data_IF_356827176542
#
_entry.id   IF_356827176542
#
_cell.length_a   1.000
_cell.length_b   1.000
_cell.length_c   1.000
_cell.angle_alpha   90.00
_cell.angle_beta   90.00
_cell.angle_gamma   90.00
#
_symmetry.space_group_name_H-M   'P 1'
#
loop_
_entity.id
_entity.type
_entity.pdbx_description
1 polymer ?
#
# COMPACT_ATOMS: atom_id res chain seq x y z
N UNK A 1 -3.29 -8.79 -12.68
CA UNK A 1 -4.05 -9.84 -12.27
C UNK A 1 -4.46 -10.04 -10.89
N UNK A 2 -5.39 -10.55 -10.45
CA UNK A 2 -5.30 -11.06 -9.32
C UNK A 2 -5.10 -12.06 -8.77
N UNK A 3 -4.03 -12.95 -7.55
CA UNK A 3 -3.80 -13.78 -7.33
C UNK A 3 -3.83 -14.53 -6.30
N UNK A 4 -4.64 -15.41 -5.82
CA UNK A 4 -4.51 -16.48 -4.18
C UNK A 4 -3.34 -15.32 -2.99
N UNK A 5 -3.61 -14.55 -2.15
CA UNK A 5 -2.69 -14.67 -1.04
C UNK A 5 -2.10 -15.87 -0.59
N UNK A 6 -1.21 -16.46 0.22
CA UNK A 6 -0.79 -17.59 0.59
C UNK A 6 -0.90 -17.40 1.84
N UNK A 7 -1.96 -18.30 2.66
CA UNK A 7 -2.09 -18.47 4.42
C UNK A 7 -0.62 -18.24 4.99
N UNK A 8 0.91 -18.48 4.54
CA UNK A 8 2.08 -18.21 5.25
C UNK A 8 2.55 -17.18 4.39
N UNK A 9 2.02 -16.03 3.85
CA UNK A 9 2.30 -14.86 3.69
C UNK A 9 3.07 -13.97 4.96
N UNK A 10 4.54 -13.76 4.83
CA UNK A 10 4.95 -12.99 5.77
C UNK A 10 4.21 -11.73 6.73
N UNK A 11 3.35 -11.23 5.50
CA UNK A 11 2.56 -10.24 6.19
C UNK A 11 2.00 -10.38 7.32
N UNK A 12 1.14 -11.69 7.38
CA UNK A 12 0.99 -12.14 8.63
C UNK A 12 1.27 -12.55 9.72
N UNK A 13 2.44 -12.16 9.65
CA UNK A 13 3.54 -13.04 10.41
C UNK A 13 4.42 -11.09 10.64
N UNK A 14 4.27 -10.02 10.46
CA UNK A 14 4.87 -9.11 10.45
C UNK A 14 4.37 -8.57 11.92
N UNK A 15 5.28 -7.71 12.82
CA UNK A 15 5.18 -6.88 13.43
C UNK A 15 4.11 -6.07 13.94
N UNK A 16 3.65 -5.85 12.82
CA UNK A 16 2.40 -4.51 12.42
C UNK A 16 1.17 -5.26 12.70
N UNK A 17 1.22 -6.57 12.06
CA UNK A 17 -0.49 -7.37 12.08
C UNK A 17 -0.38 -7.95 12.99
N UNK A 18 0.46 -8.47 13.45
CA UNK A 18 0.27 -9.31 14.76
C UNK A 18 0.14 -7.92 16.08
N UNK A 19 0.59 -7.13 16.53
CA UNK A 19 0.42 -6.26 17.18
C UNK A 19 -1.08 -5.63 16.99
N UNK A 20 -1.57 -5.28 15.75
CA UNK A 20 -2.60 -4.76 15.43
C UNK A 20 -4.27 -5.68 15.19
N UNK A 21 -3.64 -7.31 15.36
CA UNK A 21 -4.38 -8.17 15.84
C UNK A 21 -4.87 -9.07 16.86
N UNK A 22 -4.67 -8.45 17.73
CA UNK A 22 -4.09 -9.25 18.69
C UNK A 22 -4.66 -10.44 19.01
N UNK A 23 -5.96 -10.55 18.79
CA UNK A 23 -7.40 -11.61 18.47
C UNK A 23 -7.09 -12.58 17.25
N UNK A 24 -6.06 -12.63 16.37
CA UNK A 24 -6.05 -13.30 15.39
C UNK A 24 -7.58 -13.34 14.39
N UNK A 25 -8.09 -12.04 14.51
CA UNK A 25 -9.54 -11.97 13.68
C UNK A 25 -9.29 -12.48 12.30
N UNK A 26 -10.19 -12.96 11.59
CA UNK A 26 -9.88 -13.49 10.03
C UNK A 26 -9.78 -12.26 9.12
N UNK A 27 -9.08 -12.09 8.51
CA UNK A 27 -8.77 -10.78 7.50
C UNK A 27 -9.60 -11.11 6.03
N UNK A 28 -9.77 -9.74 5.58
CA UNK A 28 -10.08 -9.89 4.13
C UNK A 28 -8.60 -9.30 3.42
N UNK A 29 -8.76 -10.29 2.48
CA UNK A 29 -7.10 -9.87 1.23
C UNK A 29 -7.27 -10.41 -0.28
N UNK A 30 -6.54 -9.46 -0.64
CA UNK A 30 -6.27 -9.35 -1.74
C UNK A 30 -4.48 -9.59 -2.36
N UNK A 31 -4.37 -10.04 -3.46
CA UNK A 31 -3.26 -9.59 -4.42
C UNK A 31 -3.27 -9.51 -5.65
N UNK A 32 -2.74 -7.78 -5.77
CA UNK A 32 -2.70 -7.84 -7.19
C UNK A 32 -1.56 -7.52 -8.05
N UNK A 33 -1.27 -8.46 -9.11
CA UNK A 33 0.16 -8.82 -9.39
C UNK A 33 -0.01 -8.39 -10.93
N UNK A 34 1.18 -7.18 -11.12
CA UNK A 34 1.78 -6.88 -12.56
C UNK A 34 3.27 -6.87 -12.94
N UNK A 35 2.87 -7.73 -14.08
CA UNK A 35 4.46 -8.20 -14.47
C UNK A 35 4.70 -7.43 -16.12
N UNK A 36 5.93 -6.52 -15.81
CA UNK A 36 6.57 -5.92 -16.43
C UNK A 36 7.87 -6.20 -17.72
N UNK A 37 8.12 -6.10 -18.52
CA UNK A 37 9.25 -6.01 -19.06
C UNK A 37 10.53 -5.37 -18.93
N UNK A 38 11.33 -5.93 -18.41
CA UNK A 38 12.37 -4.65 -17.99
C UNK A 38 13.10 -3.96 -18.61
N UNK A 39 12.84 -3.83 -20.19
CA UNK A 39 13.22 -3.01 -21.19
C UNK A 39 12.27 -2.36 -21.16
N UNK A 40 10.90 -1.90 -20.54
CA UNK A 40 10.03 -1.10 -20.81
C UNK A 40 10.11 -0.34 -19.29
N UNK A 41 10.75 -0.46 -18.30
CA UNK A 41 10.97 0.33 -17.39
C UNK A 41 11.91 1.35 -17.30
N UNK A 42 11.66 3.02 -16.46
CA UNK A 42 13.03 3.12 -16.64
C UNK A 42 14.45 2.96 -15.97
N UNK A 43 15.41 2.80 -17.00
CA UNK A 43 16.87 2.20 -16.39
C UNK A 43 17.74 2.26 -15.09
N UNK A 44 17.19 3.91 -14.79
CA UNK A 44 18.25 4.43 -13.70
C UNK A 44 17.27 4.11 -12.15
N UNK A 45 16.17 3.41 -12.82
CA UNK A 45 15.44 2.71 -11.45
C UNK A 45 16.15 1.40 -11.29
N UNK A 46 16.43 0.97 -12.18
CA UNK A 46 16.67 -0.78 -12.38
C UNK A 46 18.17 -0.89 -12.09
N UNK A 47 19.29 0.46 -12.11
CA UNK A 47 20.37 0.63 -11.53
C UNK A 47 20.84 0.83 -10.54
N UNK A 48 19.69 1.26 -9.98
CA UNK A 48 19.50 1.47 -8.00
C UNK A 48 18.67 -0.05 -7.47
N UNK A 49 18.36 -0.90 -7.82
CA UNK A 49 17.68 -2.11 -7.32
C UNK A 49 18.16 -2.14 -5.90
N UNK A 50 19.68 -2.33 -5.37
CA UNK A 50 19.78 -2.50 -4.33
C UNK A 50 19.40 -1.29 -2.93
N UNK A 51 19.13 -0.25 -3.33
CA UNK A 51 18.72 0.85 -2.89
C UNK A 51 16.80 0.82 -3.04
N UNK A 52 16.38 0.28 -3.99
CA UNK A 52 14.71 -0.39 -4.07
C UNK A 52 14.11 1.20 -4.63
N UNK A 53 14.60 1.83 -5.22
CA UNK A 53 14.20 3.13 -6.24
C UNK A 53 13.15 2.60 -6.92
N UNK A 54 13.32 1.23 -7.74
CA UNK A 54 12.04 1.08 -8.48
C UNK A 54 10.92 0.98 -7.65
N UNK A 55 10.79 0.40 -6.34
CA UNK A 55 10.01 0.07 -5.31
C UNK A 55 9.55 1.77 -4.25
N UNK A 56 10.58 2.82 -4.52
CA UNK A 56 9.65 3.94 -4.02
C UNK A 56 9.60 4.91 -5.33
N UNK A 57 9.23 4.47 -6.75
CA UNK A 57 8.79 4.90 -7.78
C UNK A 57 7.43 4.47 -7.74
N UNK A 58 7.21 3.24 -7.81
CA UNK A 58 5.79 2.19 -7.40
C UNK A 58 4.80 3.20 -6.53
N UNK A 59 5.58 3.17 -5.68
CA UNK A 59 4.88 3.80 -4.65
C UNK A 59 4.62 5.45 -4.88
N UNK A 60 5.57 6.18 -4.85
CA UNK A 60 5.12 7.85 -5.65
C UNK A 60 4.14 7.47 -6.51
N UNK A 61 4.13 6.57 -7.62
CA UNK A 61 2.91 6.31 -8.79
C UNK A 61 1.88 6.12 -7.88
N UNK A 62 1.26 5.45 -7.09
CA UNK A 62 0.43 4.99 -6.41
C UNK A 62 -0.50 6.11 -5.94
N UNK A 63 0.50 6.84 -4.79
CA UNK A 63 -0.33 7.88 -4.49
C UNK A 63 -0.35 9.24 -4.98
N UNK A 64 0.63 9.57 -6.00
CA UNK A 64 0.40 10.85 -6.37
C UNK A 64 -0.49 10.79 -7.87
N UNK A 65 -0.73 9.31 -7.95
CA UNK A 65 -1.27 9.01 -9.66
C UNK A 65 -2.74 9.52 -9.40
N UNK A 66 -3.35 9.37 -10.47
CA UNK A 66 -4.81 9.74 -11.36
C UNK A 66 -5.72 8.55 -10.15
N UNK A 67 -5.02 7.59 -9.84
CA UNK A 67 -5.84 6.01 -9.21
C UNK A 67 -6.27 6.23 -7.60
N UNK A 68 -5.28 7.44 -7.25
CA UNK A 68 -5.67 8.02 -5.85
C UNK A 68 -6.59 9.54 -6.11
N UNK A 69 -6.40 9.70 -7.12
CA UNK A 69 -6.73 11.73 -7.09
C UNK A 69 -8.37 12.09 -6.67
N UNK A 70 -8.70 10.84 -6.47
CA UNK A 70 -10.23 11.40 -6.52
C UNK A 70 -10.72 11.12 -4.11
N UNK A 71 -9.69 9.78 -4.00
CA UNK A 71 -10.15 9.33 -2.70
C UNK A 71 -8.76 10.61 -2.08
N UNK A 72 -8.26 11.20 -2.48
CA UNK A 72 -6.62 11.96 -2.41
C UNK A 72 -7.58 13.44 -1.46
N UNK A 73 -8.65 14.07 -2.36
CA UNK A 73 -9.21 15.08 -3.13
C UNK A 73 -10.91 15.08 -2.00
N UNK A 74 -11.06 13.64 -1.41
CA UNK A 74 -11.90 13.03 -0.55
C UNK A 74 -11.86 13.76 1.14
N UNK A 75 -10.50 12.92 0.92
CA UNK A 75 -9.67 13.16 2.66
C UNK A 75 -8.81 14.46 2.74
N UNK A 76 -8.36 15.06 1.78
CA UNK A 76 -7.85 16.33 1.87
C UNK A 76 -9.14 17.24 2.45
N UNK A 77 -10.22 17.41 1.69
CA UNK A 77 -11.41 17.83 2.77
C UNK A 77 -11.75 17.63 3.97
N UNK A 78 -11.73 16.27 4.07
CA UNK A 78 -12.17 16.12 5.55
C UNK A 78 -11.53 16.20 6.69
N UNK A 79 -9.99 16.21 6.17
CA UNK A 79 -9.46 15.80 7.28
C UNK A 79 -7.95 16.80 7.43
N UNK A 80 -7.76 17.28 5.60
CA UNK A 80 -6.29 17.91 6.29
C UNK A 80 -6.63 19.41 6.64
N UNK A 81 -5.78 19.62 7.68
CA UNK A 81 -5.65 21.28 8.36
C UNK A 81 -4.56 21.34 8.79
N UNK A 82 -4.31 22.40 9.42
CA UNK A 82 -2.81 23.40 9.97
C UNK A 82 -2.54 23.12 11.36
N UNK A 83 -2.98 22.58 12.09
CA UNK A 83 -2.80 21.92 13.44
C UNK A 83 -2.41 20.69 13.58
N UNK A 84 -3.46 19.74 12.84
CA UNK A 84 -2.98 18.32 13.65
C UNK A 84 -2.51 17.40 12.63
N UNK A 85 -2.54 17.67 11.23
CA UNK A 85 -2.38 16.92 10.02
C UNK A 85 -1.43 17.67 9.05
N UNK A 86 -0.70 18.69 9.53
CA UNK A 86 0.39 19.53 8.12
C UNK A 86 1.53 18.60 8.22
N UNK A 87 1.99 17.79 9.19
CA UNK A 87 3.18 17.45 8.65
C UNK A 87 3.10 16.14 7.68
N UNK A 88 1.28 15.89 7.33
CA UNK A 88 1.49 14.71 6.97
C UNK A 88 1.43 14.72 5.06
N UNK A 89 1.48 13.53 4.36
CA UNK A 89 1.37 13.99 2.59
C UNK A 89 0.53 14.05 2.22
N UNK A 90 -0.09 15.41 1.34
CA UNK A 90 -1.55 15.89 1.06
C UNK A 90 -1.21 15.96 -0.40
N UNK A 91 -0.35 16.64 -0.74
CA UNK A 91 -0.22 17.24 -2.75
C UNK A 91 0.65 16.49 -3.43
N UNK A 92 0.10 16.37 -4.78
CA UNK A 92 0.72 15.57 -5.52
C UNK A 92 1.53 15.65 -5.79
N UNK A 93 3.20 16.80 -6.04
CA UNK A 93 4.38 16.88 -5.35
C UNK A 93 5.04 16.24 -4.61
N UNK A 94 4.53 16.82 -2.89
CA UNK A 94 4.65 15.77 -1.93
C UNK A 94 4.77 13.71 -2.02
N UNK A 95 4.01 13.70 -2.28
CA UNK A 95 3.52 12.21 -2.84
C UNK A 95 4.20 11.89 -3.87
N UNK A 96 4.62 12.69 -5.01
CA UNK A 96 5.82 11.99 -6.15
C UNK A 96 7.51 12.03 -5.48
N UNK A 97 7.58 12.97 -4.72
CA UNK A 97 8.73 13.14 -4.51
C UNK A 97 9.05 12.69 -2.93
N UNK A 98 8.46 12.30 -2.48
CA UNK A 98 8.53 11.43 -1.05
C UNK A 98 9.76 10.03 -0.63
N UNK A 99 10.26 9.81 -0.11
CA UNK A 99 10.92 8.14 -0.26
C UNK A 99 10.19 7.19 0.90
N UNK A 100 9.36 7.83 1.16
CA UNK A 100 8.52 6.64 2.19
C UNK A 100 8.70 6.63 3.83
N UNK A 101 9.82 6.81 4.04
CA UNK A 101 10.42 6.30 5.54
C UNK A 101 9.63 5.69 6.54
N UNK A 102 9.56 5.05 7.47
CA UNK A 102 8.91 4.34 8.23
C UNK A 102 8.54 6.21 9.12
N UNK A 103 7.14 6.06 9.37
CA UNK A 103 6.37 7.12 9.85
C UNK A 103 5.89 7.93 9.20
N UNK A 104 6.06 7.70 8.07
CA UNK A 104 5.43 9.15 7.17
C UNK A 104 3.76 8.60 7.37
N UNK A 105 3.18 9.47 7.37
CA UNK A 105 1.84 9.91 7.15
C UNK A 105 1.17 10.52 5.90
N UNK A 106 0.05 9.80 5.26
CA UNK A 106 -0.33 10.34 4.03
C UNK A 106 -1.87 10.41 4.09
N UNK A 107 -2.03 11.31 4.03
CA UNK A 107 -3.75 11.86 3.78
C UNK A 107 -4.46 11.40 4.93
N UNK A 108 -4.37 11.13 6.12
CA UNK A 108 -4.65 10.89 7.50
C UNK A 108 -5.44 9.35 7.16
N UNK A 109 -4.72 8.64 6.39
CA UNK A 109 -5.33 7.58 6.19
C UNK A 109 -4.24 6.54 6.39
N UNK A 110 -2.92 6.72 6.17
CA UNK A 110 -2.19 5.66 5.70
C UNK A 110 -1.24 6.31 6.68
N UNK A 111 -0.06 5.30 7.26
CA UNK A 111 1.25 5.55 7.87
C UNK A 111 2.23 4.27 7.61
N UNK A 112 3.38 5.03 7.21
CA UNK A 112 4.44 3.74 6.90
C UNK A 112 4.99 3.05 7.91
N UNK A 113 5.02 1.64 8.11
CA UNK A 113 5.12 0.94 9.59
C UNK A 113 6.27 0.11 8.88
N UNK A 114 6.40 -0.36 7.52
CA UNK A 114 8.01 -0.73 7.48
C UNK A 114 8.47 -0.72 5.68
N UNK A 115 9.68 -0.04 5.45
CA UNK A 115 10.05 -0.25 4.52
C UNK A 115 11.32 -1.23 3.95
N UNK A 116 11.41 -1.99 2.91
CA UNK A 116 12.61 -2.31 2.45
C UNK A 116 12.76 -1.80 1.02
N UNK A 117 14.01 -2.62 0.61
CA UNK A 117 14.55 -2.17 -1.04
C UNK A 117 13.25 -2.86 -1.78
N UNK A 118 12.85 -4.03 -1.62
CA UNK A 118 11.46 -4.96 -1.87
C UNK A 118 9.89 -4.62 -1.89
N UNK A 119 10.01 -4.04 -0.99
CA UNK A 119 8.74 -3.45 -0.37
C UNK A 119 8.30 -2.26 0.90
N UNK A 120 7.12 -1.19 0.39
CA UNK A 120 6.74 -0.52 1.32
C UNK A 120 5.49 -0.86 1.74
N UNK A 121 5.42 -1.10 3.23
CA UNK A 121 3.74 -1.29 4.05
C UNK A 121 3.28 -0.14 4.31
N UNK A 122 2.21 -0.18 4.80
CA UNK A 122 1.67 1.49 5.16
C UNK A 122 0.34 0.67 6.06
N UNK A 123 0.24 0.75 7.15
CA UNK A 123 -0.88 0.65 7.92
C UNK A 123 -2.15 1.36 7.61
N UNK A 124 -3.13 0.93 7.48
CA UNK A 124 -4.40 1.29 6.87
C UNK A 124 -5.66 1.19 7.78
N UNK A 125 -6.56 1.31 7.19
CA UNK A 125 -8.47 0.92 7.97
C UNK A 125 -8.42 2.04 8.80
N UNK A 126 -8.07 3.37 9.33
CA UNK A 126 -8.44 4.12 10.29
C UNK A 126 -6.92 5.64 10.13
N UNK A 127 -7.82 6.35 10.87
CA UNK A 127 -6.65 7.98 10.45
C UNK A 127 -5.42 7.33 11.79
N UNK A 128 -3.53 7.97 11.36
CA UNK A 128 -2.56 7.53 11.86
C UNK A 128 -2.49 8.01 13.27
N UNK A 129 -3.54 9.31 13.88
CA UNK A 129 -3.68 9.77 14.45
C UNK A 129 -4.18 8.82 16.09
N UNK A 130 -4.95 8.15 15.62
CA UNK A 130 -5.62 6.53 16.02
C UNK A 130 -4.79 5.51 16.72
N UNK A 131 -4.20 5.85 18.02
CA UNK A 131 -2.67 5.14 18.48
C UNK A 131 -3.11 3.94 19.30
N UNK A 132 -2.85 3.07 18.68
CA UNK A 132 -2.72 1.20 19.83
C UNK A 132 -3.55 1.22 18.65
N UNK A 133 -4.70 -0.61 19.18
CA UNK A 133 -5.50 -1.35 18.18
C UNK A 133 -6.78 -0.53 17.73
N UNK A 134 -7.02 -0.87 16.88
CA UNK A 134 -8.65 0.17 16.09
C UNK A 134 -9.35 -1.12 15.88
N UNK A 135 -10.24 0.06 15.35
CA UNK A 135 -11.91 -1.12 15.58
C UNK A 135 -11.94 -1.87 14.07
N UNK A 136 -11.37 -0.83 13.16
CA UNK A 136 -11.05 -1.64 11.74
C UNK A 136 -9.65 -1.22 11.87
N UNK A 137 -8.64 -2.09 11.17
CA UNK A 137 -7.31 -1.71 10.43
C UNK A 137 -6.76 -2.49 9.77
N UNK A 138 -5.84 -2.55 8.88
CA UNK A 138 -5.22 -3.41 7.93
C UNK A 138 -3.54 -2.99 7.39
N UNK A 139 -3.14 -3.60 6.65
CA UNK A 139 -1.63 -3.60 6.09
C UNK A 139 -2.50 -3.30 4.37
N UNK A 140 -1.28 -2.59 3.55
CA UNK A 140 -1.50 -2.39 2.53
C UNK A 140 0.25 -2.15 2.05
N UNK A 141 0.37 -3.01 1.03
CA UNK A 141 2.06 -3.39 0.72
C UNK A 141 1.74 -3.29 -0.84
N UNK A 142 2.65 -2.13 -1.08
CA UNK A 142 3.49 -2.02 -2.25
C UNK A 142 4.57 -2.77 -2.57
N UNK A 143 4.75 -3.91 -3.47
CA UNK A 143 5.90 -4.67 -3.58
C UNK A 143 6.78 -4.90 -4.72
N UNK A 144 7.78 -5.13 -5.05
CA UNK A 144 8.36 -5.58 -6.54
C UNK A 144 9.56 -6.28 -6.49
N UNK A 145 9.21 -7.30 -6.73
CA UNK A 145 9.93 -8.10 -7.20
C UNK A 145 10.99 -7.95 -8.81
N UNK A 146 12.30 -7.67 -8.89
CA UNK A 146 13.07 -7.87 -10.32
C UNK A 146 13.81 -9.32 -10.46
N UNK A 147 12.63 -10.32 -11.44
CA UNK A 147 13.10 -11.26 -12.09
C UNK A 147 14.35 -11.44 -13.21
N UNK A 148 15.79 -11.31 -13.19
CA UNK A 148 16.40 -11.23 -14.12
C UNK A 148 16.26 -11.85 -15.29
N UNK A 149 16.21 -13.47 -14.69
CA UNK A 149 16.25 -14.58 -15.39
C UNK A 149 14.80 -14.59 -16.31
N UNK A 150 13.39 -14.46 -15.97
CA UNK A 150 12.43 -14.00 -16.80
C UNK A 150 12.18 -12.68 -17.33
N UNK A 151 13.31 -12.09 -17.31
CA UNK A 151 13.96 -10.47 -18.31
C UNK A 151 12.31 -9.83 -17.69
N UNK A 152 11.91 -9.95 -16.23
CA UNK A 152 10.56 -8.78 -15.74
C UNK A 152 10.71 -8.15 -14.44
N UNK A 153 9.94 -7.39 -14.24
CA UNK A 153 9.70 -6.68 -12.81
C UNK A 153 8.38 -7.06 -12.61
N UNK A 154 7.92 -8.22 -11.27
CA UNK A 154 6.64 -8.09 -10.82
C UNK A 154 6.52 -6.85 -9.86
N UNK A 155 5.32 -6.26 -10.21
CA UNK A 155 4.74 -5.24 -9.17
C UNK A 155 3.95 -6.00 -8.30
N UNK A 156 3.47 -5.88 -6.98
CA UNK A 156 3.03 -5.94 -5.94
C UNK A 156 1.82 -5.35 -5.27
N UNK A 157 0.55 -5.22 -5.19
CA UNK A 157 -0.11 -4.56 -4.27
C UNK A 157 -1.04 -5.67 -3.83
N UNK A 158 -0.90 -5.58 -2.37
CA UNK A 158 -1.30 -6.62 -1.98
C UNK A 158 -1.90 -5.89 0.13
N UNK A 159 -2.86 -6.40 0.44
CA UNK A 159 -4.39 -5.73 1.26
C UNK A 159 -4.90 -6.73 2.12
N UNK A 160 -4.41 -6.48 3.17
CA UNK A 160 -5.05 -7.65 4.17
C UNK A 160 -6.04 -6.27 5.17
N UNK A 161 -6.95 -6.49 5.47
CA UNK A 161 -8.06 -6.06 6.52
C UNK A 161 -8.40 -6.72 7.33
N UNK A 162 -8.55 -6.10 8.96
CA UNK A 162 -9.30 -7.20 9.88
C UNK A 162 -9.40 -5.98 10.77
N UNK A 163 -10.71 -6.58 11.75
CA UNK A 163 -10.66 -6.18 12.76
C UNK A 163 -10.05 -6.24 13.79
N UNK A 164 -9.56 -4.76 14.74
CA UNK A 164 -8.11 -5.37 15.55
C UNK A 164 -8.69 -5.10 17.02
N UNK A 165 -9.57 -4.44 17.10
CA UNK A 165 -10.29 -4.74 18.54
C UNK A 165 -11.58 -5.58 18.88
N UNK A 166 -11.27 -6.32 20.07
CA UNK A 166 -12.52 -7.69 20.11
C UNK A 166 -12.36 -8.54 19.38
N UNK A 167 -13.31 -9.65 19.33
CA UNK A 167 -13.50 -10.42 18.59
C UNK A 167 -14.09 -10.26 17.20
N UNK A 168 -14.29 -11.25 15.98
CA UNK A 168 -14.90 -11.14 15.19
C UNK A 168 -15.06 -12.50 14.31
N UNK A 169 -16.56 -13.06 14.47
CA UNK A 169 -16.73 -14.42 13.62
C UNK A 169 -16.25 -14.56 11.90
N UNK A 170 -16.31 -13.23 11.39
CA UNK A 170 -16.25 -13.78 10.03
C UNK A 170 -15.25 -12.56 9.85
N UNK A 171 -14.46 -11.82 8.00
CA UNK A 171 -13.73 -11.60 7.59
C UNK A 171 -14.94 -9.53 7.65
N UNK A 172 -14.26 -8.54 7.70
CA UNK A 172 -14.10 -7.09 8.14
C UNK A 172 -15.37 -6.65 7.40
N UNK A 173 -14.97 -7.33 5.92
CA UNK A 173 -16.21 -6.44 5.09
C UNK A 173 -16.73 -7.64 3.75
N UNK A 174 -17.88 -7.23 3.26
CA UNK A 174 -18.87 -8.57 2.74
C UNK A 174 -18.27 -8.39 1.56
N UNK A 175 -18.73 -9.44 0.66
CA UNK A 175 -18.06 -9.72 -0.30
C UNK A 175 -18.29 -9.00 -2.12
N UNK A 176 -19.35 -7.94 -2.01
CA UNK A 176 -19.65 -6.99 -2.73
C UNK A 176 -18.78 -5.59 -2.25
N UNK A 177 -18.07 -5.13 -1.16
CA UNK A 177 -17.26 -4.17 -0.63
C UNK A 177 -15.59 -5.41 -1.47
N UNK A 178 -15.47 -5.62 -0.86
CA UNK A 178 -13.72 -6.71 -1.60
C UNK A 178 -14.11 -6.83 -2.72
N UNK A 179 -14.69 -6.88 -3.46
CA UNK A 179 -14.77 -6.75 -4.60
C UNK A 179 -14.75 -5.39 -5.49
N UNK A 180 -15.50 -4.02 -4.80
CA UNK A 180 -15.06 -2.90 -5.23
C UNK A 180 -13.56 -3.21 -4.80
N UNK A 181 -13.53 -3.21 -3.81
CA UNK A 181 -12.00 -3.21 -3.21
C UNK A 181 -10.81 -3.74 -4.48
N UNK A 182 -10.94 -4.55 -4.82
CA UNK A 182 -10.24 -5.55 -6.08
C UNK A 182 -10.31 -4.44 -6.94
N UNK A 183 -11.27 -4.27 -7.49
CA UNK A 183 -11.36 -3.08 -8.86
C UNK A 183 -10.91 -2.01 -8.83
N UNK A 184 -10.38 -1.03 -7.22
CA UNK A 184 -10.18 0.04 -7.19
C UNK A 184 -8.28 -0.56 -7.11
N UNK A 185 -8.20 -1.57 -6.54
CA UNK A 185 -6.59 -2.03 -6.31
C UNK A 185 -5.86 -2.09 -7.68
N UNK A 186 -6.95 -2.74 -8.83
CA UNK A 186 -6.26 -2.56 -10.20
C UNK A 186 -5.84 -1.40 -10.71
N UNK A 187 -7.29 -0.16 -10.70
CA UNK A 187 -6.94 1.20 -11.31
C UNK A 187 -5.77 1.73 -10.04
N UNK A 188 -5.10 1.49 -9.19
CA UNK A 188 -4.11 2.02 -8.36
C UNK A 188 -2.65 1.21 -8.88
N UNK A 189 -3.31 -0.17 -9.35
CA UNK A 189 -1.62 -0.67 -10.18
C UNK A 189 -1.44 -0.03 -11.26
N UNK A 190 -1.96 -0.18 -12.22
CA UNK A 190 -1.83 0.12 -13.59
C UNK A 190 -1.74 1.55 -13.73
N UNK A 191 -1.64 2.72 -12.73
CA UNK A 191 -1.00 4.05 -12.61
C UNK A 191 -0.15 3.88 -11.63
N UNK A 192 0.53 3.46 -10.76
CA UNK A 192 1.16 3.17 -10.33
C UNK A 192 2.37 2.52 -11.05
N UNK A 193 2.25 1.46 -11.80
CA UNK A 193 3.36 1.10 -12.87
C UNK A 193 3.66 2.27 -13.92
N UNK A 194 2.28 3.09 -14.64
CA UNK A 194 2.37 4.26 -15.93
C UNK A 194 3.71 4.90 -14.82
N UNK A 195 3.83 5.23 -13.41
CA UNK A 195 4.79 5.76 -13.03
C UNK A 195 6.68 5.58 -13.43
N UNK A 196 6.51 4.27 -13.67
CA UNK A 196 8.02 3.62 -13.40
C UNK A 196 7.99 2.99 -14.70
N UNK A 197 7.25 3.08 -15.81
CA UNK A 197 7.57 2.71 -17.54
C UNK A 197 7.82 4.01 -18.39
N UNK A 198 8.80 3.69 -19.12
CA UNK A 198 9.16 4.43 -20.04
C UNK A 198 7.38 5.03 -21.19
#
# INVERSE_FOLDING_TARGET
>A
KFVPLSPTDAIFTSPAYLRNNPNKNPASQDLCVRRVPLSKIKPHLLEKEAEGKLTEAFCQGLWSGLGYAYQRHYLSKKYQNTTTTAHQLWTRPELATSTYEPGTQITDHFEVVSKTPESIVVRCGGSPLEQGVRASDGLFEMGVQIKKDEGVAEFRLKSVFYKGLGNADGPPMPPHVLFAHKLYTKLWMETAVGNVVM
#
